data_IF_785538109460
#
_entry.id   IF_785538109460
#
_cell.length_a   1.000
_cell.length_b   1.000
_cell.length_c   1.000
_cell.angle_alpha   90.00
_cell.angle_beta   90.00
_cell.angle_gamma   90.00
#
_symmetry.space_group_name_H-M   'P 1'
#
loop_
_entity.id
_entity.type
_entity.pdbx_description
1 polymer ?
#
# COMPACT_ATOMS: atom_id res chain seq x y z
N UNK A 1 -7.88 20.72 -12.79
CA UNK A 1 -8.00 20.14 -12.48
C UNK A 1 -9.35 19.64 -12.21
N UNK A 2 -9.71 18.31 -12.74
CA UNK A 2 -11.22 17.69 -12.00
C UNK A 2 -10.33 16.44 -10.92
N UNK A 3 -11.35 16.82 -9.46
CA UNK A 3 -10.45 16.24 -8.26
C UNK A 3 -10.94 14.76 -8.99
N UNK A 4 -10.03 13.76 -8.65
CA UNK A 4 -10.12 11.99 -9.02
C UNK A 4 -10.78 12.04 -7.34
N UNK A 5 -11.62 10.59 -8.06
CA UNK A 5 -12.14 9.69 -6.31
C UNK A 5 -11.90 8.64 -6.40
N UNK A 6 -11.74 7.64 -5.18
CA UNK A 6 -11.59 6.41 -4.86
C UNK A 6 -12.68 6.19 -4.78
N UNK A 7 -13.49 5.04 -4.87
CA UNK A 7 -14.78 4.44 -4.86
C UNK A 7 -14.77 3.06 -4.29
N UNK A 8 -15.65 2.38 -3.83
CA UNK A 8 -15.37 0.95 -3.34
C UNK A 8 -17.42 0.71 -3.95
N UNK A 9 -17.39 0.00 -4.79
CA UNK A 9 -18.74 -0.95 -5.36
C UNK A 9 -18.88 -2.18 -4.56
N UNK A 10 -19.82 -2.44 -3.99
CA UNK A 10 -20.53 -3.88 -3.30
C UNK A 10 -21.28 -4.28 -4.37
N UNK A 11 -20.33 -5.37 -4.88
CA UNK A 11 -21.26 -6.28 -6.02
C UNK A 11 -22.77 -6.89 -5.49
N UNK A 12 -22.66 -6.99 -4.57
CA UNK A 12 -24.34 -7.82 -4.46
C UNK A 12 -25.08 -6.99 -3.72
N UNK A 13 -25.43 -5.29 -3.55
CA UNK A 13 -25.84 -4.45 -3.26
C UNK A 13 -26.37 -3.43 -4.26
N UNK A 14 -25.07 -3.24 -5.13
CA UNK A 14 -24.72 -1.95 -6.42
C UNK A 14 -25.11 -1.06 -5.50
N UNK A 15 -24.34 -1.37 -3.66
CA UNK A 15 -24.20 -0.05 -3.16
C UNK A 15 -22.74 0.54 -3.63
N UNK A 16 -22.75 2.08 -4.57
CA UNK A 16 -21.26 2.90 -4.17
C UNK A 16 -21.02 3.79 -3.42
N UNK A 17 -19.90 3.74 -2.68
CA UNK A 17 -19.54 4.73 -1.61
C UNK A 17 -18.20 5.37 -2.46
N UNK A 18 -17.95 6.79 -2.20
CA UNK A 18 -16.36 7.65 -2.13
C UNK A 18 -15.71 7.33 -0.84
N UNK A 19 -14.92 6.90 -0.80
CA UNK A 19 -14.04 7.00 0.23
C UNK A 19 -13.21 7.79 0.38
N UNK A 20 -12.66 8.29 -0.84
CA UNK A 20 -11.74 9.74 -0.99
C UNK A 20 -11.71 10.34 -2.44
N UNK A 21 -11.67 11.76 -1.82
CA UNK A 21 -11.27 12.52 -3.45
C UNK A 21 -9.94 13.61 -2.94
N UNK A 22 -9.21 13.01 -4.25
CA UNK A 22 -7.97 14.15 -4.27
C UNK A 22 -7.59 14.57 -5.17
N UNK A 23 -6.91 15.95 -4.97
CA UNK A 23 -7.10 17.33 -5.86
C UNK A 23 -5.65 16.91 -6.73
N UNK A 24 -4.83 16.04 -6.46
CA UNK A 24 -3.33 15.71 -7.14
C UNK A 24 -3.27 14.70 -8.23
N UNK A 25 -2.27 14.86 -8.86
CA UNK A 25 -1.79 14.12 -10.28
C UNK A 25 -2.19 12.94 -9.47
N UNK A 26 -2.90 11.63 -10.12
CA UNK A 26 -2.92 10.30 -10.12
C UNK A 26 -1.83 9.82 -10.46
N UNK A 27 -1.26 9.14 -9.82
CA UNK A 27 0.10 8.25 -10.42
C UNK A 27 -0.77 7.10 -11.06
N UNK A 28 -0.35 6.87 -12.44
CA UNK A 28 -0.44 5.46 -12.66
C UNK A 28 0.52 4.29 -12.04
N UNK A 29 -0.88 3.33 -11.23
CA UNK A 29 -0.25 2.43 -9.84
C UNK A 29 -1.21 2.34 -8.95
N UNK A 30 -2.23 3.03 -8.70
CA UNK A 30 -2.53 3.76 -7.33
C UNK A 30 -2.76 2.64 -6.59
N UNK A 31 -3.39 1.40 -7.24
CA UNK A 31 -3.45 0.49 -6.01
C UNK A 31 -2.54 -0.67 -5.55
N UNK A 32 -1.77 -0.74 -4.53
CA UNK A 32 -0.49 -1.35 -4.21
C UNK A 32 -0.82 -2.96 -4.25
N UNK A 33 -1.73 -3.45 -2.98
CA UNK A 33 -2.26 -4.73 -2.59
C UNK A 33 -3.19 -4.13 -1.64
N UNK A 34 -3.86 -5.24 -1.40
CA UNK A 34 -4.87 -5.96 -0.49
C UNK A 34 -4.30 -6.49 0.31
N UNK A 35 -4.75 -7.01 1.89
CA UNK A 35 -4.77 -7.62 2.65
C UNK A 35 -6.14 -8.15 3.30
N UNK A 36 -6.30 -9.56 2.58
CA UNK A 36 -7.78 -9.39 2.85
C UNK A 36 -7.78 -9.90 4.14
N UNK A 37 -6.92 -10.38 5.49
CA UNK A 37 -6.93 -10.54 6.78
C UNK A 37 -7.15 -9.35 7.54
N UNK A 38 -6.70 -8.03 6.79
CA UNK A 38 -7.32 -7.31 7.59
C UNK A 38 -8.01 -6.06 7.32
N UNK A 39 -8.53 -6.75 5.83
CA UNK A 39 -9.60 -6.10 5.11
C UNK A 39 -9.10 -4.64 4.78
N UNK A 40 -7.55 -4.75 4.62
CA UNK A 40 -7.22 -2.78 3.94
C UNK A 40 -6.84 -3.03 2.50
N UNK A 41 -6.76 -2.07 2.05
CA UNK A 41 -6.38 -1.60 0.69
C UNK A 41 -4.91 -0.84 0.87
N UNK A 42 -4.08 -0.71 0.53
CA UNK A 42 -2.71 0.10 0.35
C UNK A 42 -2.69 0.79 -0.89
N UNK A 43 -2.35 2.10 -1.00
CA UNK A 43 -2.11 2.62 -2.38
C UNK A 43 -0.95 3.78 -2.27
N UNK A 44 -0.54 4.29 -3.55
CA UNK A 44 0.25 5.03 -3.58
C UNK A 44 -0.19 6.58 -4.15
N UNK A 45 -0.57 7.59 -3.56
CA UNK A 45 -0.57 8.74 -4.14
C UNK A 45 1.06 10.12 -4.51
N UNK A 46 0.81 10.53 -5.56
CA UNK A 46 1.71 11.68 -5.62
C UNK A 46 2.61 11.05 -6.57
N UNK A 47 4.11 11.53 -6.91
CA UNK A 47 4.68 10.84 -8.35
C UNK A 47 6.31 10.99 -7.61
N UNK A 48 6.77 10.13 -7.59
CA UNK A 48 8.39 9.29 -7.70
C UNK A 48 8.93 10.20 -8.08
N UNK A 49 8.78 10.80 -9.44
CA UNK A 49 9.41 11.30 -10.06
C UNK A 49 9.86 13.16 -9.65
N UNK A 50 8.78 13.43 -8.79
CA UNK A 50 8.66 14.80 -7.97
C UNK A 50 8.88 14.75 -6.36
N UNK A 51 8.98 13.29 -6.04
CA UNK A 51 9.62 12.78 -5.02
C UNK A 51 8.51 13.02 -3.71
N UNK A 52 7.47 13.26 -3.99
CA UNK A 52 6.62 13.51 -3.39
C UNK A 52 5.33 12.61 -3.06
N UNK A 53 5.48 11.17 -3.74
CA UNK A 53 4.91 9.87 -3.19
C UNK A 53 4.85 9.60 -1.57
N UNK A 54 3.64 9.25 -1.60
CA UNK A 54 3.05 8.93 -0.29
C UNK A 54 2.02 7.31 0.30
N UNK A 55 2.52 6.61 0.93
CA UNK A 55 1.33 5.54 1.04
C UNK A 55 0.41 5.70 1.77
N UNK A 56 -0.48 5.28 2.19
CA UNK A 56 -1.69 5.24 3.00
C UNK A 56 -2.58 4.18 2.86
N UNK A 57 -2.87 3.59 3.53
CA UNK A 57 -3.84 2.69 3.88
C UNK A 57 -5.32 2.85 4.20
N UNK A 58 -6.54 1.97 3.45
CA UNK A 58 -7.71 2.02 3.78
C UNK A 58 -8.03 0.99 4.25
N UNK A 59 -8.90 1.54 5.47
CA UNK A 59 -9.71 0.09 6.12
C UNK A 59 -10.76 -0.36 5.58
N UNK A 60 -11.04 -1.17 5.60
CA UNK A 60 -12.76 -1.59 4.65
C UNK A 60 -13.48 -1.72 5.93
N UNK A 61 -13.09 -2.21 6.92
CA UNK A 61 -13.82 -1.98 8.45
C UNK A 61 -14.01 -0.84 9.02
N UNK A 62 -13.48 0.29 9.04
CA UNK A 62 -13.58 1.21 9.44
C UNK A 62 -14.11 2.55 8.36
N UNK A 63 -14.09 2.43 7.31
CA UNK A 63 -14.26 3.01 6.05
C UNK A 63 -13.18 4.70 5.85
N UNK A 64 -12.18 4.09 6.56
CA UNK A 64 -10.90 5.20 7.03
C UNK A 64 -10.01 5.29 5.92
N UNK A 65 -9.28 6.03 6.05
CA UNK A 65 -7.88 6.26 5.38
C UNK A 65 -6.93 6.79 6.54
N UNK A 66 -5.51 6.22 6.44
CA UNK A 66 -4.42 7.28 7.15
C UNK A 66 -3.39 6.64 6.75
N UNK A 67 -2.37 7.85 6.94
CA UNK A 67 -0.82 7.67 5.90
C UNK A 67 0.01 7.17 6.70
N UNK A 68 0.79 6.10 5.97
CA UNK A 68 1.67 5.51 6.54
C UNK A 68 3.13 6.29 5.95
N UNK A 69 3.73 6.39 7.02
CA UNK A 69 4.75 6.98 6.90
C UNK A 69 6.34 6.70 6.70
N UNK A 70 6.35 6.48 5.49
CA UNK A 70 7.94 6.09 4.96
C UNK A 70 8.80 6.99 3.85
N UNK A 71 9.85 7.06 4.02
CA UNK A 71 10.40 8.06 3.54
C UNK A 71 10.35 7.51 2.51
N UNK A 72 10.60 7.90 0.93
CA UNK A 72 10.85 7.87 -0.36
C UNK A 72 10.07 6.42 -0.96
N UNK A 73 8.99 6.16 -0.48
CA UNK A 73 7.85 4.79 -0.89
C UNK A 73 7.82 5.45 -2.37
N UNK A 74 8.38 3.67 -3.02
CA UNK A 74 7.58 3.73 -4.60
C UNK A 74 7.07 2.92 -5.06
N UNK A 75 6.95 1.74 -3.81
CA UNK A 75 6.08 0.46 -4.16
C UNK A 75 5.96 -0.38 -2.67
N UNK A 76 4.76 -1.13 -2.85
CA UNK A 76 4.37 -1.93 -1.72
C UNK A 76 4.67 -3.26 -2.77
N UNK A 77 5.76 -3.94 -2.80
CA UNK A 77 5.85 -5.14 -3.68
C UNK A 77 5.31 -7.02 -2.89
N UNK A 78 4.80 -6.80 -1.74
CA UNK A 78 4.31 -8.07 -1.42
C UNK A 78 4.01 -7.66 0.24
N UNK A 79 2.74 -8.33 0.51
CA UNK A 79 2.44 -8.48 1.55
C UNK A 79 1.88 -9.86 2.61
N UNK A 80 2.79 -10.11 3.63
CA UNK A 80 2.31 -11.35 4.41
C UNK A 80 1.05 -11.84 4.44
N UNK A 81 0.97 -13.41 5.10
CA UNK A 81 -0.28 -13.73 4.80
C UNK A 81 -1.42 -13.63 5.58
N UNK A 82 -0.70 -12.97 6.92
CA UNK A 82 -1.24 -12.48 8.00
C UNK A 82 -1.89 -10.76 8.15
N UNK A 83 -1.24 -9.96 7.13
CA UNK A 83 -1.17 -8.29 6.53
C UNK A 83 -0.04 -7.74 8.00
N UNK A 84 0.79 -8.78 8.51
CA UNK A 84 1.62 -7.73 9.72
C UNK A 84 2.82 -7.44 8.98
N UNK A 85 3.26 -7.74 7.80
CA UNK A 85 4.24 -6.84 7.48
C UNK A 85 4.07 -6.21 5.69
N UNK A 86 4.48 -5.39 5.49
CA UNK A 86 4.75 -4.73 3.88
C UNK A 86 6.28 -5.28 3.62
N UNK A 87 6.38 -5.57 2.50
CA UNK A 87 7.57 -5.22 1.48
C UNK A 87 7.43 -4.29 0.76
N UNK A 88 8.37 -3.40 1.01
CA UNK A 88 8.16 -2.17 0.20
C UNK A 88 9.07 -1.88 -0.19
N UNK A 89 9.41 -1.01 -1.50
CA UNK A 89 10.80 0.09 -1.80
C UNK A 89 10.45 1.41 -1.51
N UNK A 90 11.70 1.67 -1.02
CA UNK A 90 12.30 2.87 -0.74
C UNK A 90 13.32 3.39 -1.00
N UNK A 91 13.26 4.14 -2.31
CA UNK A 91 14.60 4.42 -3.14
C UNK A 91 15.20 3.26 -3.85
N UNK A 92 16.09 2.99 -3.60
CA UNK A 92 16.80 2.10 -4.16
C UNK A 92 17.27 0.72 -3.31
N UNK A 93 16.35 0.77 -2.09
CA UNK A 93 16.42 -0.07 -0.89
C UNK A 93 14.84 -1.50 -0.95
N UNK A 94 15.26 -2.31 -0.54
CA UNK A 94 13.70 -2.94 0.17
C UNK A 94 14.00 -2.98 1.54
N UNK A 95 12.63 -2.42 2.04
CA UNK A 95 12.52 -2.41 3.47
C UNK A 95 11.26 -3.36 3.94
N UNK A 96 11.60 -4.22 5.23
CA UNK A 96 9.78 -4.76 5.55
C UNK A 96 9.41 -3.89 6.83
N UNK A 97 8.00 -3.01 6.31
CA UNK A 97 7.66 -2.53 7.16
C UNK A 97 6.62 -2.97 7.90
N UNK A 98 6.88 -3.39 9.21
CA UNK A 98 5.95 -3.66 10.24
C UNK A 98 4.33 -3.16 10.41
N UNK A 99 3.19 -3.04 10.57
CA UNK A 99 1.76 -2.69 9.89
C UNK A 99 1.95 -2.24 11.59
N UNK A 100 1.64 -3.29 12.34
CA UNK A 100 1.39 -2.49 13.89
C UNK A 100 2.52 -1.78 14.69
N UNK A 101 4.16 -1.64 13.99
CA UNK A 101 4.79 -0.93 15.33
C UNK A 101 5.00 0.30 14.37
N UNK A 102 5.24 -0.08 13.16
CA UNK A 102 5.45 1.30 12.28
C UNK A 102 6.83 1.10 11.85
N UNK A 103 7.90 0.07 12.84
CA UNK A 103 8.91 -0.61 12.37
C UNK A 103 9.48 -0.82 11.12
N UNK A 104 10.47 -0.62 10.80
CA UNK A 104 11.58 -0.63 9.25
C UNK A 104 12.56 -1.19 9.99
N UNK A 105 13.06 -2.51 9.14
CA UNK A 105 14.08 -3.77 8.82
C UNK A 105 14.59 -3.51 7.24
N UNK A 106 15.27 -3.46 6.83
CA UNK A 106 16.53 -3.07 6.02
C UNK A 106 16.22 -4.90 4.99
N UNK A 107 15.73 -5.02 3.96
CA UNK A 107 16.03 -6.49 3.34
C UNK A 107 16.84 -6.33 2.50
N UNK A 108 18.02 -7.07 2.73
CA UNK A 108 19.13 -7.51 1.34
C UNK A 108 19.05 -8.63 0.58
N UNK A 109 17.90 -8.65 -0.64
CA UNK A 109 17.50 -9.42 -1.72
C UNK A 109 19.26 -10.51 -2.37
N UNK A 110 19.33 -11.10 -1.75
CA UNK A 110 20.18 -12.14 -2.38
C UNK A 110 19.49 -13.04 -2.98
N UNK A 111 19.64 -12.48 -4.19
CA UNK A 111 19.26 -13.18 -5.79
C UNK A 111 18.25 -14.26 -5.55
N UNK A 112 17.02 -13.42 -5.26
CA UNK A 112 15.69 -14.31 -5.47
C UNK A 112 15.27 -14.85 -6.77
N UNK A 113 15.25 -15.52 -7.31
CA UNK A 113 15.03 -15.78 -8.53
C UNK A 113 13.41 -16.35 -8.08
N UNK A 114 12.46 -16.00 -8.42
CA UNK A 114 11.40 -16.07 -8.59
C UNK A 114 10.39 -16.30 -7.51
N UNK A 115 9.41 -15.37 -6.97
CA UNK A 115 8.01 -15.47 -6.42
C UNK A 115 7.96 -15.71 -5.30
N UNK A 116 7.20 -15.45 -3.95
CA UNK A 116 6.55 -15.41 -2.94
C UNK A 116 8.07 -15.47 -1.86
N UNK A 117 7.85 -14.24 -1.43
CA UNK A 117 8.98 -13.76 -0.54
C UNK A 117 9.12 -13.88 1.21
N UNK A 118 7.84 -13.98 0.78
CA UNK A 118 7.02 -13.89 2.16
C UNK A 118 6.33 -15.62 2.92
N UNK A 119 7.08 -16.40 2.76
CA UNK A 119 6.59 -17.70 3.81
C UNK A 119 7.78 -18.24 4.76
N UNK A 120 7.79 -16.99 5.55
CA UNK A 120 8.95 -17.20 6.98
C UNK A 120 8.11 -18.14 7.95
N UNK A 121 7.66 -19.74 7.86
CA UNK A 121 7.51 -20.34 8.73
C UNK A 121 9.04 -20.92 9.81
N UNK A 122 8.97 -20.50 11.10
CA UNK A 122 9.75 -21.36 12.06
C UNK A 122 8.89 -21.97 12.62
#
# INVERSE_FOLDING_TARGET
MRPGTYRRFDLRTGEERVWRTHDIWCSTGEFEGLSPSRRTLYFIEGSTYFGNTRLYEYSLDRDEVREIKIAAISDVLDISSDGGTLLVRTGQLFQAYNVDTGELARVELVDVSGAWVLDLRD
#
